data_IF_517011785261
#
_entry.id   IF_517011785261
#
_cell.length_a   1.000
_cell.length_b   1.000
_cell.length_c   1.000
_cell.angle_alpha   90.00
_cell.angle_beta   90.00
_cell.angle_gamma   90.00
#
_symmetry.space_group_name_H-M   'P 1'
#
loop_
_entity.id
_entity.type
_entity.pdbx_description
1 polymer ?
#
# COMPACT_ATOMS: atom_id res chain seq x y z
N UNK A 1 17.16 3.56 10.82
CA UNK A 1 17.31 2.33 10.25
C UNK A 1 16.53 1.98 9.24
N UNK A 2 17.75 2.09 7.75
CA UNK A 2 17.28 1.36 6.93
C UNK A 2 17.26 -0.28 7.12
N UNK A 3 15.62 -0.85 6.79
CA UNK A 3 15.63 -2.25 6.87
C UNK A 3 16.20 -2.65 5.70
N UNK A 4 17.41 -3.58 5.62
CA UNK A 4 18.17 -3.87 4.66
C UNK A 4 17.54 -5.62 4.64
N UNK A 5 16.46 -5.66 3.49
CA UNK A 5 15.75 -6.80 3.24
C UNK A 5 16.79 -8.09 2.04
N UNK A 6 17.06 -9.26 2.02
CA UNK A 6 17.09 -10.11 1.40
C UNK A 6 16.44 -9.97 -0.03
N UNK A 7 16.57 -9.61 -0.72
CA UNK A 7 16.05 -9.47 -2.15
C UNK A 7 16.55 -10.31 -3.60
N UNK A 8 17.87 -11.17 -3.21
CA UNK A 8 18.19 -11.90 -3.80
C UNK A 8 17.09 -13.04 -4.36
N UNK A 9 17.40 -13.08 -5.85
CA UNK A 9 16.43 -14.13 -6.66
C UNK A 9 16.50 -15.86 -6.06
N UNK A 10 17.77 -16.20 -5.64
CA UNK A 10 17.62 -17.57 -4.89
C UNK A 10 17.19 -17.50 -3.16
N UNK A 11 17.12 -16.35 -2.92
CA UNK A 11 16.54 -16.46 -1.36
C UNK A 11 14.76 -16.30 -1.64
N UNK A 12 14.24 -16.51 -2.99
CA UNK A 12 12.33 -16.69 -3.01
C UNK A 12 12.36 -17.57 -3.96
N UNK A 13 10.82 -18.09 -3.82
CA UNK A 13 10.52 -19.40 -4.19
C UNK A 13 9.31 -19.18 -5.05
N UNK A 14 8.20 -19.58 -5.69
CA UNK A 14 7.32 -19.37 -6.62
C UNK A 14 7.19 -17.95 -7.09
N UNK A 15 8.09 -17.79 -7.75
CA UNK A 15 8.37 -16.06 -8.15
C UNK A 15 6.87 -15.94 -9.22
N UNK A 16 6.47 -15.41 -9.17
CA UNK A 16 5.28 -15.00 -10.07
C UNK A 16 4.91 -13.46 -10.02
N UNK A 17 4.01 -12.55 -11.82
CA UNK A 17 4.21 -11.89 -11.92
C UNK A 17 2.92 -11.10 -11.13
N UNK A 18 2.99 -9.77 -10.35
CA UNK A 18 2.23 -9.11 -9.22
C UNK A 18 1.12 -8.99 -9.76
N UNK A 19 -0.46 -9.51 -8.78
CA UNK A 19 -2.06 -9.28 -9.59
C UNK A 19 -2.27 -8.18 -9.35
N UNK A 20 -1.72 -6.94 -8.61
CA UNK A 20 -2.16 -5.91 -8.56
C UNK A 20 -0.80 -5.09 -9.12
N UNK A 21 -2.18 -3.83 -9.61
CA UNK A 21 -1.79 -2.26 -10.29
C UNK A 21 -2.35 -1.35 -10.15
N UNK A 22 -2.21 -0.53 -11.40
CA UNK A 22 -2.64 0.73 -11.59
C UNK A 22 -4.59 0.82 -11.14
N UNK A 23 -5.26 -0.66 -11.51
CA UNK A 23 -6.39 -0.92 -10.89
C UNK A 23 -6.96 -0.61 -9.62
N UNK A 24 -6.14 -1.07 -8.51
CA UNK A 24 -6.04 -1.28 -7.39
C UNK A 24 -5.76 -0.06 -6.81
N UNK A 25 -4.32 0.35 -7.17
CA UNK A 25 -4.03 2.00 -7.03
C UNK A 25 -5.20 2.82 -7.00
N UNK A 26 -6.10 3.10 -7.78
CA UNK A 26 -7.18 3.68 -8.52
C UNK A 26 -8.40 4.33 -7.39
N UNK A 27 -8.55 2.81 -6.53
CA UNK A 27 -9.44 2.44 -5.49
C UNK A 27 -8.84 2.67 -4.41
N UNK A 28 -7.42 2.93 -3.97
CA UNK A 28 -7.50 3.80 -2.70
C UNK A 28 -7.63 5.06 -2.30
N UNK A 29 -8.23 5.17 -1.16
CA UNK A 29 -8.38 6.40 -0.76
C UNK A 29 -7.01 7.10 0.34
N UNK A 30 -6.04 7.61 -0.07
CA UNK A 30 -5.38 8.42 0.82
C UNK A 30 -6.04 9.10 1.54
N UNK A 31 -5.77 9.40 2.54
CA UNK A 31 -6.89 10.42 3.85
C UNK A 31 -5.18 11.16 4.66
N UNK A 32 -6.00 12.15 5.21
CA UNK A 32 -4.95 12.74 6.82
C UNK A 32 -6.04 12.52 7.69
N UNK A 33 -5.02 12.17 8.51
CA UNK A 33 -5.78 11.77 9.86
C UNK A 33 -4.94 12.14 10.66
N UNK A 34 -5.51 12.60 12.30
CA UNK A 34 -4.86 12.54 13.42
C UNK A 34 -4.85 11.03 14.53
N UNK A 35 -4.10 10.59 15.34
CA UNK A 35 -3.87 9.08 16.09
C UNK A 35 -5.20 10.08 17.43
N UNK A 36 -6.41 9.16 18.03
CA UNK A 36 -6.76 9.09 19.35
C UNK A 36 -5.22 9.54 20.31
N UNK A 37 -5.77 10.73 21.31
CA UNK A 37 -4.79 10.85 22.19
C UNK A 37 -4.06 9.58 22.83
N UNK A 38 -4.69 8.27 23.33
CA UNK A 38 -4.27 7.17 24.17
C UNK A 38 -3.35 6.51 22.97
N UNK A 39 -3.34 6.53 21.65
CA UNK A 39 -2.70 5.87 20.55
C UNK A 39 -1.05 6.71 19.99
N UNK A 40 -1.42 8.56 20.17
CA UNK A 40 -0.59 9.06 20.07
C UNK A 40 -0.99 10.55 20.57
N UNK A 41 -0.17 10.88 21.80
CA UNK A 41 -0.09 12.34 22.47
C UNK A 41 -0.27 13.52 21.31
N UNK A 42 0.70 13.14 20.83
CA UNK A 42 1.66 14.11 19.76
C UNK A 42 0.11 14.09 19.02
N UNK A 43 -0.36 15.30 19.08
CA UNK A 43 -1.58 15.52 18.21
C UNK A 43 -1.08 16.19 16.51
N UNK A 44 -0.47 15.42 16.42
CA UNK A 44 0.33 15.45 14.89
C UNK A 44 -0.56 15.57 13.63
N UNK A 45 -0.63 15.43 12.43
CA UNK A 45 -1.39 15.57 11.10
C UNK A 45 -0.37 14.47 10.50
N UNK A 46 -1.06 13.27 10.40
CA UNK A 46 -0.05 11.99 9.62
C UNK A 46 -1.45 11.76 8.04
N UNK A 47 -0.52 11.19 7.14
CA UNK A 47 -1.27 10.82 5.85
C UNK A 47 -0.82 9.47 6.08
N UNK A 48 -2.41 8.52 5.20
CA UNK A 48 -2.02 7.21 4.92
C UNK A 48 -3.54 6.40 4.34
N UNK A 49 -3.67 5.37 4.85
CA UNK A 49 -4.78 4.73 4.49
C UNK A 49 -5.47 4.44 5.64
N UNK A 50 -7.19 3.81 5.55
CA UNK A 50 -7.69 3.05 6.26
C UNK A 50 -7.80 1.63 6.26
N UNK A 51 -7.01 0.55 6.97
CA UNK A 51 -6.58 -0.33 6.86
C UNK A 51 -7.65 -1.14 6.68
N UNK A 52 -9.17 -0.87 7.05
CA UNK A 52 -10.93 -1.63 6.50
C UNK A 52 -10.81 -1.16 4.90
N UNK A 53 -10.61 -0.08 4.33
CA UNK A 53 -10.60 0.40 3.37
C UNK A 53 -9.61 -0.15 2.30
N UNK A 54 -8.52 -0.62 2.87
CA UNK A 54 -7.77 -1.20 1.67
C UNK A 54 -7.48 -2.85 1.82
N UNK A 55 -8.45 -3.39 2.89
CA UNK A 55 -8.72 -4.81 3.05
C UNK A 55 -9.40 -5.63 2.15
N UNK A 56 -10.23 -5.29 1.03
CA UNK A 56 -11.00 -5.45 0.35
C UNK A 56 -10.27 -5.23 -0.85
N UNK A 57 -9.18 -4.80 -1.19
CA UNK A 57 -8.72 -4.32 -2.59
C UNK A 57 -6.90 -4.84 -2.45
N UNK A 58 -6.60 -4.75 -1.15
CA UNK A 58 -5.16 -5.45 -1.06
C UNK A 58 -4.71 -5.87 0.26
N UNK A 59 -5.35 -7.48 0.76
CA UNK A 59 -5.60 -7.59 1.98
C UNK A 59 -4.42 -8.39 2.40
N UNK A 60 -3.46 -8.08 1.52
CA UNK A 60 -2.27 -8.70 1.71
C UNK A 60 -1.03 -7.48 3.14
N UNK A 61 -1.33 -6.14 2.88
CA UNK A 61 -1.14 -5.46 3.02
C UNK A 61 -1.34 -5.26 4.50
N UNK A 62 -2.39 -5.62 4.96
CA UNK A 62 -3.35 -5.54 6.22
C UNK A 62 -2.86 -6.68 7.51
N UNK A 63 -2.34 -5.98 8.05
CA UNK A 63 -2.02 -7.23 9.51
C UNK A 63 -3.42 -6.87 10.49
N UNK A 64 -3.35 -8.31 10.97
CA UNK A 64 -5.01 -8.27 11.25
C UNK A 64 -4.33 -9.04 12.83
N UNK A 65 -3.34 -8.70 13.28
CA UNK A 65 -2.91 -9.25 14.68
C UNK A 65 -2.54 -8.02 15.18
N UNK A 66 -2.94 -8.09 16.45
CA UNK A 66 -3.03 -7.05 17.34
C UNK A 66 -1.97 -6.95 18.69
N UNK A 67 -1.27 -6.16 18.60
CA UNK A 67 -0.73 -5.47 20.37
C UNK A 67 -1.18 -4.71 20.90
N UNK A 68 -1.82 -5.04 21.81
CA UNK A 68 -2.24 -4.29 23.02
C UNK A 68 -1.70 -4.33 23.99
N UNK A 69 -1.87 -2.73 24.37
CA UNK A 69 -1.32 -2.49 25.78
C UNK A 69 -1.88 -2.48 26.97
N UNK A 70 -1.66 -3.55 28.02
CA UNK A 70 -2.13 -3.73 29.25
C UNK A 70 -1.79 -2.32 29.86
N UNK A 71 -2.99 -2.28 30.86
CA UNK A 71 -2.88 -1.06 32.60
C UNK A 71 -1.56 -0.70 32.88
N UNK A 72 -0.31 -1.64 32.41
CA UNK A 72 0.80 -1.31 32.98
C UNK A 72 1.72 -1.53 31.85
N UNK A 73 1.38 -0.91 30.72
CA UNK A 73 2.30 -1.02 29.97
C UNK A 73 2.74 -1.90 29.03
N UNK A 74 2.58 -3.08 28.90
CA UNK A 74 3.24 -3.85 28.64
C UNK A 74 1.97 -4.25 27.27
N UNK A 75 3.08 -4.93 26.36
CA UNK A 75 2.30 -5.22 25.13
C UNK A 75 1.56 -6.88 25.35
N UNK A 76 0.26 -6.69 24.90
CA UNK A 76 -0.47 -8.27 24.99
C UNK A 76 -0.92 -8.29 23.29
N UNK A 77 -0.55 -9.19 23.07
CA UNK A 77 -0.94 -10.00 21.67
C UNK A 77 -2.32 -10.77 21.62
N UNK A 78 -3.31 -9.19 21.55
CA UNK A 78 -4.99 -9.86 20.99
C UNK A 78 -5.00 -10.14 20.11
N UNK A 79 -6.25 -11.03 19.37
CA UNK A 79 -6.70 -11.26 18.02
C UNK A 79 -7.85 -10.13 18.01
N UNK A 80 -7.13 -9.29 16.79
CA UNK A 80 -8.42 -8.63 15.97
C UNK A 80 -8.86 -7.31 16.66
N UNK A 81 -8.07 -6.22 17.70
CA UNK A 81 -8.88 -5.32 18.39
C UNK A 81 -8.73 -3.69 17.25
N UNK A 82 -7.36 -3.93 16.42
CA UNK A 82 -7.20 -2.56 15.73
C UNK A 82 -6.19 -3.58 14.51
N UNK A 83 -6.68 -2.84 13.31
CA UNK A 83 -5.98 -3.26 12.06
C UNK A 83 -4.36 -2.48 11.70
N UNK A 84 -3.61 -3.40 11.53
CA UNK A 84 -2.32 -2.98 10.82
C UNK A 84 -1.68 -2.84 9.50
N UNK A 85 -1.06 -2.19 8.87
CA UNK A 85 -0.69 -1.55 7.91
C UNK A 85 1.06 -2.23 7.11
N UNK A 86 1.12 -2.98 6.35
CA UNK A 86 2.65 -3.19 5.84
C UNK A 86 2.71 -2.22 4.34
N UNK A 87 3.50 -0.23 4.92
CA UNK A 87 3.14 0.21 3.48
C UNK A 87 4.45 -0.43 2.70
N UNK A 88 5.52 -1.09 3.05
CA UNK A 88 6.52 -1.18 2.43
C UNK A 88 6.40 -2.09 0.96
N UNK A 89 4.82 -2.88 1.39
CA UNK A 89 4.31 -4.00 0.61
C UNK A 89 3.64 -3.17 -0.52
N UNK A 90 3.13 -1.82 -0.32
CA UNK A 90 2.89 -1.22 -1.56
C UNK A 90 3.34 -1.08 -2.06
N UNK A 91 4.63 -0.76 -2.07
CA UNK A 91 5.99 -0.28 -3.14
C UNK A 91 5.45 -0.94 -4.69
N UNK A 92 5.85 -1.96 -4.41
CA UNK A 92 5.99 -2.69 -5.55
C UNK A 92 4.88 -2.62 -6.49
N UNK A 93 3.55 -2.84 -5.76
CA UNK A 93 2.08 -2.47 -6.81
C UNK A 93 2.12 -0.99 -6.94
N UNK A 94 2.58 0.23 -6.51
CA UNK A 94 3.01 1.65 -6.73
C UNK A 94 3.92 1.43 -8.21
N UNK A 95 4.91 1.16 -8.25
CA UNK A 95 5.88 0.55 -9.40
C UNK A 95 5.41 0.30 -10.55
N UNK A 96 4.50 -0.76 -10.02
CA UNK A 96 3.51 -1.72 -11.26
C UNK A 96 2.30 -0.89 -11.61
N UNK A 97 1.84 -0.27 -11.18
CA UNK A 97 0.73 1.06 -11.06
C UNK A 97 1.41 1.94 -12.18
N UNK A 98 2.31 2.45 -11.75
CA UNK A 98 3.23 3.63 -12.80
C UNK A 98 3.74 2.98 -14.24
N UNK A 99 4.00 1.67 -14.47
CA UNK A 99 4.27 1.32 -15.49
C UNK A 99 3.42 0.93 -16.64
N UNK A 100 2.06 0.62 -15.69
CA UNK A 100 0.73 0.48 -16.93
C UNK A 100 0.34 1.76 -17.06
N UNK A 101 0.49 2.80 -16.20
CA UNK A 101 -0.22 4.45 -16.51
C UNK A 101 0.81 5.11 -17.64
N UNK A 102 2.15 4.31 -17.57
CA UNK A 102 3.08 4.86 -18.76
C UNK A 102 2.63 4.06 -20.14
N UNK A 103 2.26 2.41 -20.02
CA UNK A 103 1.75 2.44 -21.15
C UNK A 103 0.68 2.83 -21.46
N UNK A 104 0.08 3.13 -20.59
CA UNK A 104 -1.53 4.03 -21.31
C UNK A 104 -1.39 5.40 -21.80
N UNK A 105 -0.26 5.99 -21.19
CA UNK A 105 0.29 7.21 -21.60
C UNK A 105 0.71 6.85 -23.04
N UNK A 106 1.68 6.39 -23.84
CA UNK A 106 2.19 6.04 -24.69
C UNK A 106 1.46 5.36 -25.91
N UNK A 107 0.19 4.67 -25.70
CA UNK A 107 -1.06 4.24 -26.47
C UNK A 107 -1.66 5.54 -26.75
N UNK A 108 -2.39 6.33 -25.89
CA UNK A 108 -2.70 7.92 -26.25
C UNK A 108 -1.95 8.85 -27.16
N UNK A 109 -0.77 9.07 -26.81
CA UNK A 109 0.38 9.56 -28.21
C UNK A 109 0.16 8.99 -29.35
N UNK A 110 0.67 7.53 -29.27
CA UNK A 110 0.18 7.26 -30.95
C UNK A 110 -1.08 7.16 -31.22
N UNK A 111 -2.30 7.25 -30.29
CA UNK A 111 -3.22 7.65 -31.17
C UNK A 111 -3.42 8.91 -31.56
N UNK A 112 -3.17 9.79 -31.27
CA UNK A 112 -3.10 11.13 -31.42
C UNK A 112 -2.10 11.53 -32.46
N UNK A 113 -1.10 10.80 -32.05
CA UNK A 113 -0.07 11.26 -33.82
C UNK A 113 -0.64 10.40 -34.64
N UNK A 114 -1.74 9.57 -34.76
CA UNK A 114 -2.06 8.53 -35.73
C UNK A 114 -3.45 9.58 -36.43
N UNK A 115 -3.93 10.49 -35.62
CA UNK A 115 -5.19 11.25 -35.91
C UNK A 115 -4.97 12.64 -36.12
N UNK A 116 -3.55 12.70 -35.71
CA UNK A 116 -2.97 14.19 -36.68
C UNK A 116 -2.20 13.99 -38.02
N UNK A 117 -2.23 12.80 -38.30
CA UNK A 117 -1.10 12.41 -39.53
C UNK A 117 -2.27 12.23 -40.55
N UNK A 118 -3.70 11.88 -40.54
CA UNK A 118 -5.01 12.04 -41.10
C UNK A 118 -5.05 13.13 -41.76
N UNK A 119 -5.71 14.52 -41.07
CA UNK A 119 -5.71 15.46 -41.31
C UNK A 119 -4.83 16.22 -42.57
#
# INVERSE_FOLDING_TARGET
>A
NGYITYSDRNTKNEIKPLSYGLNEVLKLNPVTYRYKSFISPNNRIRMGLIAQEVEPIIPEVVIKEDVDIDKNGNKVVTEGAYLSMNYTDLIPVLIKAIQEQDEKIKKLEEKINTLENQE
#
